data_IF_727954910276
#
_entry.id   IF_727954910276
#
_cell.length_a   1.000
_cell.length_b   1.000
_cell.length_c   1.000
_cell.angle_alpha   90.00
_cell.angle_beta   90.00
_cell.angle_gamma   90.00
#
_symmetry.space_group_name_H-M   'P 1'
#
loop_
_entity.id
_entity.type
_entity.pdbx_description
1 polymer ?
#
# COMPACT_ATOMS: atom_id res chain seq x y z
N UNK A 1 -0.49 -14.30 0.59
CA UNK A 1 -0.05 -13.81 1.41
C UNK A 1 1.59 -15.15 1.67
N UNK A 2 2.31 -15.58 0.97
CA UNK A 2 3.32 -16.30 0.67
C UNK A 2 4.05 -16.09 1.81
N UNK A 3 4.52 -14.62 2.32
CA UNK A 3 5.22 -14.69 3.39
C UNK A 3 5.00 -15.24 4.51
N UNK A 4 3.85 -15.08 5.17
CA UNK A 4 2.98 -15.11 6.11
C UNK A 4 2.97 -16.54 6.31
N UNK A 5 2.62 -17.56 5.12
CA UNK A 5 2.66 -18.79 5.20
C UNK A 5 3.94 -19.70 5.56
N UNK A 6 5.00 -18.71 4.91
CA UNK A 6 6.21 -19.64 5.49
C UNK A 6 6.83 -19.20 6.79
N UNK A 7 6.63 -17.87 7.75
CA UNK A 7 7.16 -17.25 8.56
C UNK A 7 6.32 -17.38 9.58
N UNK A 8 4.53 -17.27 9.26
CA UNK A 8 3.86 -16.77 10.80
C UNK A 8 3.64 -15.46 10.46
N UNK A 9 5.12 -14.55 9.98
CA UNK A 9 4.44 -13.17 9.89
C UNK A 9 3.34 -12.70 9.28
N UNK A 10 2.47 -11.73 9.93
CA UNK A 10 1.33 -10.74 9.18
C UNK A 10 1.39 -9.43 9.07
N UNK A 11 3.07 -9.36 9.49
CA UNK A 11 2.96 -7.67 8.87
C UNK A 11 2.77 -7.11 7.72
N UNK A 12 2.77 -6.26 7.16
CA UNK A 12 2.47 -5.97 5.86
C UNK A 12 4.05 -5.49 5.14
N UNK A 13 5.12 -5.29 6.00
CA UNK A 13 6.44 -5.17 5.09
C UNK A 13 7.27 -6.44 6.08
N UNK A 14 7.97 -6.82 4.57
CA UNK A 14 8.71 -7.91 5.28
C UNK A 14 9.68 -8.56 3.93
N UNK A 15 10.58 -9.09 4.15
CA UNK A 15 11.25 -9.94 2.67
C UNK A 15 11.98 -11.16 3.58
N UNK A 16 11.38 -12.41 2.75
CA UNK A 16 12.22 -13.45 3.45
C UNK A 16 13.22 -14.23 2.58
N UNK A 17 14.07 -14.60 3.01
CA UNK A 17 15.35 -14.98 2.49
C UNK A 17 15.47 -16.64 2.61
N UNK A 18 15.09 -17.94 2.00
CA UNK A 18 15.93 -19.29 2.58
C UNK A 18 16.61 -19.82 1.62
N UNK A 19 17.63 -20.33 2.53
CA UNK A 19 18.79 -20.91 2.44
C UNK A 19 18.81 -22.36 2.37
N UNK A 20 19.69 -23.18 1.76
CA UNK A 20 19.62 -24.58 2.38
C UNK A 20 19.83 -24.83 3.74
N UNK A 21 20.36 -24.21 4.52
CA UNK A 21 20.99 -24.76 6.40
C UNK A 21 19.79 -23.07 7.02
N UNK A 22 19.79 -22.19 6.80
CA UNK A 22 19.51 -21.14 7.34
C UNK A 22 18.59 -19.97 6.74
N UNK A 23 17.20 -19.23 7.32
CA UNK A 23 16.54 -18.34 6.81
C UNK A 23 16.32 -17.28 7.59
N UNK A 24 16.19 -16.13 6.87
CA UNK A 24 15.75 -14.96 7.42
C UNK A 24 14.98 -14.00 6.85
N UNK A 25 14.30 -13.21 7.66
CA UNK A 25 13.28 -12.57 7.68
C UNK A 25 13.70 -11.19 7.94
N UNK A 26 14.07 -10.10 7.03
CA UNK A 26 14.12 -8.40 6.88
C UNK A 26 12.68 -7.49 7.40
N UNK A 27 12.64 -6.70 8.02
CA UNK A 27 11.13 -6.00 8.55
C UNK A 27 12.27 -4.89 8.98
N UNK A 28 11.12 -4.05 8.55
CA UNK A 28 11.57 -2.37 9.28
C UNK A 28 10.83 -2.11 10.73
N UNK A 29 11.26 -1.46 11.35
CA UNK A 29 11.30 -0.53 12.56
C UNK A 29 9.54 -0.61 13.19
N UNK A 30 8.62 -0.73 11.85
CA UNK A 30 7.26 -0.99 12.38
C UNK A 30 6.62 -1.88 12.96
N UNK A 31 7.73 -3.00 12.42
CA UNK A 31 7.56 -4.70 12.75
C UNK A 31 8.16 -5.38 13.57
N UNK A 32 9.52 -4.46 14.23
CA UNK A 32 10.31 -5.39 14.57
C UNK A 32 9.96 -6.35 15.98
N UNK A 33 9.13 -5.83 16.46
CA UNK A 33 8.36 -6.02 18.15
C UNK A 33 7.11 -7.48 17.32
N UNK A 34 6.84 -7.42 16.33
CA UNK A 34 5.55 -7.93 16.03
C UNK A 34 6.47 -9.44 15.27
N UNK A 35 7.63 -9.25 15.00
CA UNK A 35 8.54 -10.07 13.88
C UNK A 35 8.93 -11.43 15.38
N UNK A 36 9.27 -10.58 16.34
CA UNK A 36 9.61 -11.52 16.99
C UNK A 36 8.41 -12.20 17.95
N UNK A 37 7.70 -12.19 18.50
CA UNK A 37 6.26 -12.29 18.66
C UNK A 37 5.84 -13.24 17.61
N UNK A 38 5.71 -13.42 16.19
CA UNK A 38 4.95 -13.92 15.55
C UNK A 38 6.12 -15.27 15.00
N UNK A 39 7.11 -15.16 14.99
CA UNK A 39 8.12 -15.54 13.79
C UNK A 39 9.17 -16.49 15.19
N UNK A 40 8.73 -18.03 14.51
CA UNK A 40 10.03 -19.16 15.03
C UNK A 40 11.06 -18.81 15.03
N UNK A 41 11.96 -18.14 15.89
CA UNK A 41 13.57 -17.57 16.14
C UNK A 41 13.94 -18.77 16.24
N UNK A 42 13.69 -19.87 16.22
CA UNK A 42 14.54 -21.66 16.13
C UNK A 42 15.09 -21.73 14.81
N UNK A 43 13.85 -21.38 14.03
CA UNK A 43 13.80 -21.66 12.28
C UNK A 43 14.56 -20.56 11.42
N UNK A 44 14.12 -19.28 11.85
CA UNK A 44 14.28 -17.72 11.29
C UNK A 44 15.00 -17.15 12.11
N UNK A 45 16.02 -16.47 11.33
CA UNK A 45 16.54 -14.83 11.50
C UNK A 45 16.30 -13.63 11.27
N UNK A 46 15.28 -13.15 12.77
CA UNK A 46 15.19 -11.65 12.20
C UNK A 46 16.00 -10.63 12.22
N UNK A 47 15.98 -10.07 11.22
CA UNK A 47 16.74 -9.10 10.80
C UNK A 47 15.90 -7.38 10.79
N UNK A 48 16.14 -6.99 11.80
CA UNK A 48 16.08 -5.68 12.11
C UNK A 48 16.43 -4.62 11.13
N UNK A 49 15.75 -4.16 9.89
CA UNK A 49 16.20 -3.57 9.16
C UNK A 49 16.34 -1.52 9.79
N UNK A 50 17.53 -1.00 9.64
CA UNK A 50 17.64 0.52 10.55
C UNK A 50 18.72 0.18 11.46
N UNK A 51 18.45 -1.03 12.03
CA UNK A 51 19.23 -1.15 13.37
C UNK A 51 21.20 -1.01 12.67
N UNK A 52 21.99 -0.07 12.92
CA UNK A 52 23.34 -0.17 13.08
C UNK A 52 23.80 -1.42 13.20
N UNK A 53 24.43 -2.01 12.12
CA UNK A 53 25.20 -3.43 12.40
C UNK A 53 24.35 -4.35 11.34
N UNK A 54 23.23 -4.40 11.47
CA UNK A 54 21.93 -5.13 10.60
C UNK A 54 22.68 -5.48 9.27
N UNK A 55 22.83 -6.76 9.09
CA UNK A 55 23.28 -7.27 7.24
C UNK A 55 22.39 -6.75 6.30
N UNK A 56 22.60 -6.28 5.08
CA UNK A 56 22.02 -5.98 3.86
C UNK A 56 21.59 -7.52 3.27
N UNK A 57 20.30 -7.83 2.63
CA UNK A 57 20.24 -9.22 2.04
C UNK A 57 21.52 -9.88 1.70
N UNK A 58 22.17 -8.70 0.65
CA UNK A 58 23.26 -9.46 -0.28
C UNK A 58 24.31 -9.60 0.52
N UNK A 59 24.80 -9.10 1.54
CA UNK A 59 25.68 -9.22 2.41
C UNK A 59 25.79 -10.39 3.33
N UNK A 60 24.13 -10.74 3.64
CA UNK A 60 23.53 -12.27 4.65
C UNK A 60 24.00 -13.37 3.17
N UNK A 61 23.46 -13.29 1.88
CA UNK A 61 23.81 -14.09 1.04
C UNK A 61 24.92 -14.86 0.55
N UNK A 62 25.63 -13.51 1.02
CA UNK A 62 27.44 -13.49 0.76
C UNK A 62 28.10 -14.46 1.61
N UNK A 63 27.19 -14.09 3.01
CA UNK A 63 27.99 -14.67 4.35
C UNK A 63 27.68 -16.37 4.12
N UNK A 64 26.16 -16.58 3.67
CA UNK A 64 25.81 -17.95 3.58
C UNK A 64 26.08 -19.08 2.40
N UNK A 65 26.13 -18.30 1.53
CA UNK A 65 25.82 -19.11 -0.01
C UNK A 65 27.78 -20.02 0.19
N UNK A 66 27.74 -21.31 -0.13
CA UNK A 66 28.51 -21.59 -1.23
C UNK A 66 28.75 -21.10 -2.42
N UNK A 67 30.37 -21.63 -2.64
CA UNK A 67 31.11 -20.58 -4.23
C UNK A 67 30.38 -21.29 -5.19
N UNK A 68 29.66 -19.91 -5.94
CA UNK A 68 29.01 -20.36 -7.67
C UNK A 68 27.59 -20.70 -7.64
N UNK A 69 27.07 -20.31 -5.96
CA UNK A 69 25.36 -20.65 -6.13
C UNK A 69 25.03 -19.82 -7.03
N UNK A 70 23.85 -20.46 -7.04
CA UNK A 70 22.32 -19.72 -7.61
C UNK A 70 20.91 -19.47 -6.68
N UNK A 71 20.93 -18.57 -7.03
CA UNK A 71 19.52 -17.73 -5.93
C UNK A 71 18.28 -17.56 -6.85
N UNK A 72 17.31 -18.36 -6.31
CA UNK A 72 16.26 -18.41 -7.43
C UNK A 72 14.78 -17.09 -7.07
N UNK A 73 14.57 -16.49 -7.52
CA UNK A 73 13.45 -15.47 -7.25
C UNK A 73 12.26 -15.75 -7.88
N UNK A 74 10.89 -15.45 -8.01
CA UNK A 74 9.48 -15.46 -8.69
C UNK A 74 9.73 -13.94 -9.11
N UNK A 75 9.85 -13.93 -10.87
CA UNK A 75 10.08 -12.71 -11.03
C UNK A 75 8.96 -11.94 -11.30
N UNK A 76 7.48 -12.33 -10.77
CA UNK A 76 6.55 -11.33 -10.94
C UNK A 76 6.53 -10.57 -9.35
N UNK A 77 6.97 -10.83 -8.40
CA UNK A 77 7.27 -10.43 -7.66
C UNK A 77 7.82 -9.15 -6.27
N UNK A 78 9.04 -9.67 -7.34
CA UNK A 78 10.34 -8.38 -7.15
C UNK A 78 10.78 -7.30 -8.33
N UNK A 79 10.78 -6.32 -7.82
CA UNK A 79 10.65 -5.60 -8.72
C UNK A 79 12.38 -5.06 -9.18
N UNK A 80 12.53 -4.82 -10.95
CA UNK A 80 13.73 -4.74 -11.25
C UNK A 80 14.67 -4.53 -10.86
N UNK A 81 14.47 -3.20 -10.02
CA UNK A 81 15.58 -2.59 -9.08
C UNK A 81 15.99 -3.05 -8.53
N UNK A 82 15.01 -3.92 -7.04
CA UNK A 82 15.66 -4.80 -6.49
C UNK A 82 15.97 -6.25 -7.48
N UNK A 83 16.21 -6.55 -8.11
CA UNK A 83 16.59 -7.37 -8.48
C UNK A 83 18.55 -6.98 -9.13
N UNK A 84 18.18 -5.91 -9.76
CA UNK A 84 19.42 -5.45 -10.23
C UNK A 84 20.53 -5.07 -9.33
N UNK A 85 20.17 -4.59 -7.99
CA UNK A 85 20.82 -4.16 -6.79
C UNK A 85 21.47 -5.54 -6.46
N UNK A 86 20.94 -6.92 -6.07
CA UNK A 86 21.16 -8.51 -5.66
C UNK A 86 22.18 -9.18 -6.57
N UNK A 87 21.59 -8.74 -7.87
CA UNK A 87 22.37 -9.56 -8.72
C UNK A 87 23.51 -8.83 -8.83
N UNK A 88 24.22 -7.61 -8.85
CA UNK A 88 25.69 -6.64 -8.83
C UNK A 88 26.34 -6.99 -8.25
N UNK A 89 25.84 -7.02 -6.61
CA UNK A 89 26.59 -7.54 -5.51
C UNK A 89 26.50 -9.28 -5.79
N UNK A 90 25.92 -10.23 -5.86
CA UNK A 90 26.19 -11.67 -6.21
C UNK A 90 27.13 -12.20 -7.10
N UNK A 91 26.74 -11.43 -8.15
CA UNK A 91 27.76 -11.88 -9.43
C UNK A 91 29.07 -11.69 -9.65
N UNK A 92 29.28 -10.36 -9.04
CA UNK A 92 31.02 -10.26 -8.99
C UNK A 92 31.54 -11.05 -7.85
N UNK A 93 30.76 -12.14 -7.48
CA UNK A 93 31.77 -13.17 -6.39
C UNK A 93 30.93 -14.69 -6.74
N UNK A 94 30.69 -14.19 -8.50
CA UNK A 94 30.69 -15.63 -8.91
C UNK A 94 29.70 -16.74 -8.54
N UNK A 95 28.11 -15.79 -8.01
CA UNK A 95 26.80 -16.35 -8.07
C UNK A 95 26.07 -15.87 -8.95
N UNK A 96 24.89 -16.50 -9.52
CA UNK A 96 24.26 -16.04 -10.47
C UNK A 96 22.66 -15.95 -9.44
N UNK A 97 22.00 -15.24 -10.37
CA UNK A 97 20.15 -15.17 -9.80
C UNK A 97 19.13 -15.14 -10.87
N UNK A 98 18.68 -16.13 -10.50
CA UNK A 98 17.66 -16.95 -11.59
C UNK A 98 16.20 -16.53 -11.38
N UNK A 99 15.33 -16.15 -12.72
CA UNK A 99 13.78 -16.20 -12.31
C UNK A 99 13.30 -17.72 -12.22
N UNK A 100 12.61 -17.82 -11.35
CA UNK A 100 11.58 -19.36 -11.62
C UNK A 100 10.34 -18.80 -11.70
N UNK A 101 9.80 -19.32 -12.70
CA UNK A 101 8.20 -18.83 -13.26
C UNK A 101 7.28 -19.16 -12.12
N UNK A 102 7.58 -20.47 -11.68
CA UNK A 102 6.84 -21.26 -11.10
C UNK A 102 6.80 -21.14 -9.12
N UNK A 103 6.49 -20.03 -8.29
CA UNK A 103 6.55 -19.67 -7.14
C UNK A 103 6.49 -21.28 -6.62
N UNK A 104 7.65 -21.29 -5.69
CA UNK A 104 7.72 -22.36 -4.82
C UNK A 104 7.41 -22.65 -3.37
N UNK A 105 6.95 -21.60 -3.33
CA UNK A 105 6.13 -21.38 -1.61
C UNK A 105 4.60 -22.10 -2.26
N UNK A 106 4.12 -21.75 -3.62
CA UNK A 106 2.78 -22.22 -4.23
C UNK A 106 2.88 -23.82 -4.32
N UNK A 107 4.18 -24.12 -4.35
CA UNK A 107 4.08 -25.46 -4.48
C UNK A 107 4.31 -26.63 -3.33
N UNK A 108 4.57 -25.84 -2.08
CA UNK A 108 4.56 -26.76 -1.23
C UNK A 108 2.86 -26.17 -0.09
N UNK A 109 2.58 -25.01 -0.48
CA UNK A 109 1.43 -24.59 0.11
C UNK A 109 -0.03 -25.81 -0.31
N UNK A 110 0.15 -26.17 -1.51
CA UNK A 110 -0.92 -27.07 -1.86
C UNK A 110 -2.34 -26.63 -1.82
N UNK A 111 -3.06 -27.67 -1.38
CA UNK A 111 -4.84 -27.92 -1.79
C UNK A 111 -5.48 -26.61 -0.87
N UNK A 112 -4.70 -26.40 0.22
CA UNK A 112 -5.33 -25.29 0.98
C UNK A 112 -5.33 -24.02 0.67
N UNK A 113 -3.87 -23.44 -0.50
CA UNK A 113 -3.96 -22.35 -0.53
C UNK A 113 -5.32 -21.40 -0.54
N UNK A 114 -5.86 -20.63 -0.40
CA UNK A 114 -6.92 -19.69 -0.55
C UNK A 114 -6.28 -19.08 -1.57
N UNK A 115 -7.79 -19.23 -2.94
CA UNK A 115 -8.10 -18.65 -3.76
C UNK A 115 -7.79 -16.91 -3.54
N UNK A 116 -7.59 -16.24 -4.64
CA UNK A 116 -7.66 -14.72 -4.96
C UNK A 116 -9.42 -14.42 -4.55
N UNK A 117 -9.62 -13.33 -4.03
CA UNK A 117 -10.78 -12.93 -3.82
C UNK A 117 -11.11 -12.06 -5.12
N UNK A 118 -11.80 -12.39 -5.93
CA UNK A 118 -12.52 -12.03 -7.49
C UNK A 118 -13.83 -11.58 -7.30
N UNK A 119 -13.74 -10.38 -6.98
CA UNK A 119 -15.03 -9.43 -6.76
C UNK A 119 -15.61 -8.94 -7.85
N UNK A 120 -16.89 -8.45 -8.03
CA UNK A 120 -17.83 -7.89 -8.59
C UNK A 120 -17.13 -6.59 -9.32
N UNK A 121 -16.82 -5.87 -10.09
CA UNK A 121 -16.33 -4.53 -10.63
C UNK A 121 -17.81 -3.66 -10.42
N UNK A 122 -17.39 -2.18 -9.55
CA UNK A 122 -18.40 -1.37 -9.85
C UNK A 122 -17.84 -0.47 -10.76
N UNK A 123 -19.00 0.39 -10.72
CA UNK A 123 -18.73 1.63 -11.56
C UNK A 123 -18.34 2.60 -10.46
N UNK A 124 -17.66 3.66 -11.15
CA UNK A 124 -17.29 5.22 -9.05
C UNK A 124 -17.62 6.19 -10.33
N UNK A 125 -19.23 6.48 -10.66
CA UNK A 125 -19.43 7.69 -11.17
C UNK A 125 -18.88 8.78 -11.39
N UNK A 126 -19.46 9.83 -12.28
CA UNK A 126 -18.77 11.00 -12.53
C UNK A 126 -18.99 11.89 -11.44
N UNK A 127 -20.22 11.90 -10.72
CA UNK A 127 -20.42 12.65 -9.54
C UNK A 127 -19.12 12.45 -8.13
N UNK A 128 -18.58 11.26 -8.65
CA UNK A 128 -17.17 10.95 -7.09
C UNK A 128 -15.52 11.28 -8.10
N UNK A 129 -16.12 11.29 -9.15
CA UNK A 129 -14.49 10.82 -10.02
C UNK A 129 -14.07 12.13 -10.73
N UNK A 130 -15.28 12.86 -11.14
CA UNK A 130 -15.20 14.36 -11.52
C UNK A 130 -14.61 14.24 -13.47
N UNK A 131 -13.63 13.20 -13.53
CA UNK A 131 -13.40 13.08 -15.00
C UNK A 131 -13.48 12.08 -15.52
N UNK A 132 -14.25 11.90 -16.91
CA UNK A 132 -14.12 10.95 -18.09
C UNK A 132 -13.05 9.92 -17.83
N UNK A 133 -13.21 8.77 -18.53
CA UNK A 133 -12.26 7.92 -18.79
C UNK A 133 -11.62 8.36 -20.16
N UNK A 134 -12.42 9.15 -20.87
CA UNK A 134 -11.85 9.23 -22.68
C UNK A 134 -10.72 10.50 -22.15
N UNK A 135 -11.03 11.17 -21.48
CA UNK A 135 -10.06 12.35 -20.91
C UNK A 135 -9.22 12.21 -20.41
N UNK A 136 -9.21 11.33 -19.12
CA UNK A 136 -8.12 10.47 -18.93
C UNK A 136 -7.03 10.19 -19.92
N UNK A 137 -7.18 9.29 -20.27
CA UNK A 137 -6.68 8.67 -21.22
C UNK A 137 -6.20 9.91 -22.53
N UNK A 138 -6.87 10.70 -22.55
CA UNK A 138 -6.57 11.93 -23.74
C UNK A 138 -5.21 12.51 -22.98
N UNK A 139 -5.58 12.80 -21.31
CA UNK A 139 -4.47 13.68 -20.91
C UNK A 139 -3.02 12.66 -20.86
N UNK A 140 -3.10 11.40 -20.67
CA UNK A 140 -2.19 10.37 -20.87
C UNK A 140 -0.96 10.95 -22.34
N UNK A 141 -1.83 10.21 -23.22
CA UNK A 141 -1.57 10.69 -24.67
C UNK A 141 -0.71 11.58 -24.43
N UNK A 142 -1.03 13.38 -24.27
CA UNK A 142 -0.38 14.45 -24.19
C UNK A 142 0.89 13.89 -23.03
N UNK A 143 0.99 13.12 -22.14
CA UNK A 143 2.32 13.44 -21.48
C UNK A 143 3.05 12.53 -22.23
N UNK A 144 2.22 11.44 -23.00
CA UNK A 144 3.14 10.35 -23.90
C UNK A 144 4.16 10.80 -25.32
N UNK A 145 3.01 11.75 -25.86
CA UNK A 145 3.83 12.71 -26.95
C UNK A 145 5.12 13.56 -26.36
N UNK A 146 4.69 14.27 -24.92
CA UNK A 146 6.08 14.86 -24.58
C UNK A 146 7.20 14.09 -24.09
N UNK A 147 6.81 12.88 -23.93
CA UNK A 147 8.37 11.39 -23.55
C UNK A 147 8.69 11.32 -24.81
N UNK A 148 8.21 11.10 -26.06
CA UNK A 148 8.18 11.43 -27.17
C UNK A 148 8.24 9.50 -27.01
N UNK A 149 6.64 8.88 -26.35
CA UNK A 149 6.70 7.78 -25.80
C UNK A 149 5.09 7.26 -26.68
N UNK A 150 4.81 6.33 -26.86
CA UNK A 150 3.38 5.92 -27.66
C UNK A 150 3.07 4.95 -26.64
N UNK A 151 3.24 4.28 -25.72
CA UNK A 151 2.14 3.90 -24.65
C UNK A 151 2.68 3.84 -23.12
N UNK A 152 1.64 3.90 -22.33
CA UNK A 152 1.77 3.39 -20.76
C UNK A 152 1.53 2.22 -20.40
N UNK A 153 2.21 1.57 -19.82
CA UNK A 153 1.99 0.14 -19.34
C UNK A 153 1.60 0.41 -17.77
N UNK A 154 0.72 -0.39 -17.66
CA UNK A 154 -0.17 0.07 -15.79
C UNK A 154 -0.14 -1.17 -15.12
N UNK A 155 0.75 -1.62 -14.15
CA UNK A 155 0.38 -2.34 -12.80
C UNK A 155 0.46 -2.17 -11.48
N UNK A 156 -0.01 -0.44 -11.73
CA UNK A 156 -0.55 -0.56 -10.26
C UNK A 156 -1.73 -0.54 -9.71
N UNK A 157 -2.91 -1.43 -9.46
CA UNK A 157 -3.95 -1.29 -9.16
C UNK A 157 -4.87 -0.36 -8.98
N UNK A 158 -4.51 0.46 -8.05
CA UNK A 158 -5.09 1.84 -8.03
C UNK A 158 -4.79 2.58 -8.47
N UNK A 159 -3.95 2.94 -9.92
CA UNK A 159 -3.43 3.50 -11.45
C UNK A 159 -5.04 3.06 -12.06
N UNK A 160 -5.14 1.61 -11.96
CA UNK A 160 -5.94 1.07 -12.70
C UNK A 160 -7.31 1.36 -12.35
N UNK A 161 -7.76 1.66 -11.21
CA UNK A 161 -8.74 1.80 -11.14
C UNK A 161 -9.46 3.24 -10.81
N UNK A 162 -8.85 4.20 -10.66
CA UNK A 162 -9.00 5.20 -10.99
C UNK A 162 -8.52 5.42 -12.59
N UNK A 163 -7.81 5.08 -13.64
CA UNK A 163 -8.29 5.42 -14.70
C UNK A 163 -9.72 5.03 -15.48
N UNK A 164 -9.81 3.77 -15.20
CA UNK A 164 -11.18 3.03 -15.69
C UNK A 164 -12.48 3.75 -14.84
N UNK A 165 -12.38 4.48 -13.96
CA UNK A 165 -13.80 4.39 -12.86
C UNK A 165 -13.81 3.33 -12.40
N UNK A 166 -12.88 2.69 -12.22
CA UNK A 166 -13.64 1.36 -11.89
C UNK A 166 -13.53 0.76 -10.22
N UNK A 167 -14.08 0.27 -9.05
CA UNK A 167 -13.58 -0.12 -8.16
C UNK A 167 -14.21 -1.34 -7.70
N UNK A 168 -13.28 -2.53 -6.60
CA UNK A 168 -13.87 -3.32 -6.03
C UNK A 168 -13.27 -3.83 -5.11
N UNK A 169 -13.50 -5.27 -4.46
CA UNK A 169 -12.58 -5.52 -2.70
C UNK A 169 -11.84 -6.67 -2.96
N UNK A 170 -11.27 -6.96 -3.98
CA UNK A 170 -10.36 -8.24 -4.30
C UNK A 170 -9.07 -7.75 -3.40
N UNK A 171 -8.65 -6.47 -2.34
CA UNK A 171 -8.07 -6.62 -1.35
C UNK A 171 -8.66 -5.65 -0.47
N UNK A 172 -9.00 -6.55 0.91
CA UNK A 172 -9.33 -5.74 1.64
C UNK A 172 -8.88 -4.71 2.66
N UNK A 173 -9.97 -3.49 2.20
CA UNK A 173 -9.41 -1.97 2.97
C UNK A 173 -9.04 -1.34 1.74
N UNK A 174 -8.57 -1.72 0.51
CA UNK A 174 -8.34 -1.23 -0.93
C UNK A 174 -9.50 -1.20 -1.82
N UNK A 175 -10.00 -0.25 -2.31
CA UNK A 175 -10.99 -0.79 -3.26
C UNK A 175 -10.67 -0.83 -4.97
N UNK A 176 -9.58 -1.57 -5.03
CA UNK A 176 -9.43 -2.01 -6.29
C UNK A 176 -9.42 -3.71 -6.62
N UNK A 177 -9.44 -3.61 -7.84
CA UNK A 177 -9.08 -5.18 -8.56
C UNK A 177 -7.90 -5.52 -9.05
N UNK A 178 -7.69 -6.86 -8.90
CA UNK A 178 -6.06 -7.57 -10.28
C UNK A 178 -6.66 -7.64 -11.41
N UNK A 179 -5.81 -6.52 -11.65
CA UNK A 179 -5.38 -5.93 -13.37
C UNK A 179 -4.32 -5.68 -13.37
N UNK A 180 -4.04 -5.67 -15.03
CA UNK A 180 -3.09 -4.86 -16.01
C UNK A 180 -3.87 -4.04 -16.72
N UNK A 181 -3.08 -3.04 -17.79
CA UNK A 181 -3.22 -2.21 -18.69
C UNK A 181 -2.19 -1.82 -19.64
N UNK A 182 -2.36 -1.22 -20.76
CA UNK A 182 -1.84 -1.53 -21.44
C UNK A 182 -2.83 0.18 -22.32
N UNK A 183 -2.10 1.46 -22.42
CA UNK A 183 -2.75 2.45 -23.21
C UNK A 183 -1.89 2.64 -24.08
N UNK A 184 -2.04 2.64 -25.61
CA UNK A 184 -1.28 2.78 -26.85
C UNK A 184 -2.03 3.81 -27.35
N UNK A 185 -1.46 5.01 -28.35
CA UNK A 185 -2.09 5.86 -29.08
C UNK A 185 -2.42 5.53 -30.03
N UNK A 186 -1.70 4.25 -30.75
CA UNK A 186 -1.67 3.87 -31.96
C UNK A 186 -2.48 2.35 -32.28
N UNK A 187 -2.48 1.69 -30.86
CA UNK A 187 -2.80 0.50 -30.86
C UNK A 187 -4.39 0.06 -29.60
N UNK A 188 -5.00 1.21 -29.53
CA UNK A 188 -5.85 1.52 -28.27
C UNK A 188 -5.71 1.03 -27.13
N UNK A 189 -6.40 0.42 -26.25
CA UNK A 189 -6.56 0.05 -24.77
C UNK A 189 -6.59 -1.86 -24.84
N UNK A 190 -5.38 -2.09 -23.96
CA UNK A 190 -5.83 -3.62 -23.37
C UNK A 190 -5.36 -3.73 -22.54
N UNK A 191 -7.08 -3.92 -21.21
CA UNK A 191 -7.17 -4.58 -20.09
C UNK A 191 -7.15 -5.63 -19.60
N UNK A 192 -5.96 -6.19 -18.87
CA UNK A 192 -6.20 -7.48 -18.25
C UNK A 192 -6.74 -7.61 -16.95
N UNK A 193 -7.84 -8.64 -16.95
CA UNK A 193 -8.63 -9.11 -15.25
C UNK A 193 -9.13 -10.46 -16.14
N UNK A 194 -10.02 -10.94 -14.75
CA UNK A 194 -10.78 -11.79 -14.74
C UNK A 194 -12.11 -11.52 -15.75
N UNK A 195 -12.20 -12.31 -16.62
CA UNK A 195 -13.12 -11.29 -17.84
C UNK A 195 -14.45 -11.88 -17.33
N UNK A 196 -14.78 -12.70 -17.14
CA UNK A 196 -16.02 -13.10 -15.95
C UNK A 196 -16.80 -11.63 -15.10
N UNK A 197 -15.95 -10.92 -15.23
CA UNK A 197 -16.42 -9.70 -14.27
C UNK A 197 -16.51 -8.59 -15.14
N UNK A 198 -16.42 -8.76 -16.50
CA UNK A 198 -17.35 -7.81 -17.58
C UNK A 198 -18.97 -7.99 -17.55
N UNK A 199 -19.41 -7.61 -17.29
CA UNK A 199 -21.35 -7.70 -17.14
C UNK A 199 -21.77 -6.59 -18.08
N UNK A 200 -23.00 -6.56 -18.26
CA UNK A 200 -23.44 -5.66 -19.35
C UNK A 200 -23.37 -4.28 -18.87
N UNK A 201 -23.72 -3.89 -17.92
CA UNK A 201 -23.66 -2.92 -16.89
C UNK A 201 -21.95 -2.39 -17.05
N UNK A 202 -20.88 -3.08 -17.00
CA UNK A 202 -19.30 -2.35 -17.26
C UNK A 202 -19.30 -2.27 -19.06
N UNK A 203 -19.82 -2.99 -19.66
CA UNK A 203 -20.26 -3.16 -21.24
C UNK A 203 -20.60 -1.03 -21.67
N UNK A 204 -21.64 -0.99 -21.01
CA UNK A 204 -22.33 0.35 -21.33
C UNK A 204 -21.69 1.63 -20.54
N UNK A 205 -20.91 1.26 -19.58
CA UNK A 205 -19.67 2.32 -18.51
C UNK A 205 -18.93 2.76 -19.74
N UNK A 206 -18.59 1.44 -20.46
CA UNK A 206 -17.01 1.81 -21.52
C UNK A 206 -17.65 2.44 -22.55
N UNK A 207 -19.07 2.07 -23.05
CA UNK A 207 -19.71 2.77 -23.81
C UNK A 207 -20.07 4.35 -23.53
N UNK A 208 -20.89 4.32 -22.63
CA UNK A 208 -21.21 5.99 -22.21
C UNK A 208 -19.88 6.86 -22.08
N UNK A 209 -18.25 6.16 -21.07
CA UNK A 209 -17.17 6.86 -21.24
C UNK A 209 -16.67 6.99 -22.39
N UNK A 210 -17.25 6.21 -23.96
CA UNK A 210 -16.57 6.80 -24.96
C UNK A 210 -15.23 6.08 -25.62
N UNK A 211 -14.81 4.77 -24.65
CA UNK A 211 -13.93 4.14 -25.39
C UNK A 211 -14.06 3.09 -25.38
N UNK A 212 -15.63 1.80 -25.52
CA UNK A 212 -15.94 0.77 -25.86
C UNK A 212 -15.54 0.22 -27.46
N UNK A 213 -15.14 0.82 -28.43
CA UNK A 213 -14.20 0.69 -29.34
C UNK A 213 -12.78 0.36 -29.60
N UNK A 214 -12.34 1.07 -28.27
CA UNK A 214 -10.63 1.61 -27.95
C UNK A 214 -10.36 0.09 -27.21
N UNK A 215 -11.21 -0.22 -26.58
CA UNK A 215 -10.77 -1.23 -25.84
C UNK A 215 -10.38 -2.65 -25.89
N UNK A 216 -10.00 -3.23 -25.57
CA UNK A 216 -10.03 -4.96 -25.60
C UNK A 216 -9.52 -5.35 -24.09
N UNK A 217 -10.65 -6.52 -24.19
CA UNK A 217 -10.53 -7.19 -22.55
C UNK A 217 -9.34 -8.43 -22.70
N UNK A 218 -8.64 -8.77 -21.76
CA UNK A 218 -8.02 -9.80 -22.13
C UNK A 218 -7.96 -10.74 -20.57
N UNK A 219 -7.36 -12.03 -20.54
CA UNK A 219 -7.85 -12.56 -19.51
C UNK A 219 -6.19 -12.07 -18.24
N UNK A 220 -6.37 -11.90 -16.82
CA UNK A 220 -5.26 -12.01 -16.65
C UNK A 220 -4.03 -12.67 -16.60
N UNK A 221 -4.21 -13.53 -17.13
CA UNK A 221 -2.50 -14.53 -17.46
C UNK A 221 -1.99 -14.65 -18.68
N UNK A 222 -2.80 -13.12 -19.32
CA UNK A 222 -2.39 -13.19 -20.87
C UNK A 222 -1.13 -11.83 -20.78
N UNK A 223 -0.79 -11.35 -19.54
CA UNK A 223 -0.44 -10.12 -19.47
C UNK A 223 1.10 -10.21 -20.55
N UNK A 224 2.35 -11.35 -19.96
CA UNK A 224 3.36 -11.48 -20.36
C UNK A 224 3.48 -11.56 -21.75
N UNK A 225 2.83 -12.72 -22.37
CA UNK A 225 2.53 -13.05 -23.96
C UNK A 225 1.84 -11.69 -24.59
N UNK A 226 0.91 -10.77 -24.31
CA UNK A 226 0.09 -9.70 -25.02
C UNK A 226 1.31 -8.45 -24.97
N UNK A 227 2.48 -8.76 -24.09
CA UNK A 227 3.36 -7.63 -23.96
C UNK A 227 4.21 -7.71 -24.94
N UNK A 228 4.66 -9.18 -24.94
CA UNK A 228 5.76 -9.46 -26.12
C UNK A 228 5.21 -8.73 -27.39
N UNK A 229 3.84 -9.41 -27.81
CA UNK A 229 3.34 -9.48 -28.90
C UNK A 229 2.94 -7.63 -29.21
N UNK A 230 3.03 -7.01 -27.99
CA UNK A 230 2.56 -5.39 -28.31
C UNK A 230 4.80 -4.95 -28.68
N UNK A 231 5.61 -5.42 -27.71
CA UNK A 231 6.66 -5.22 -28.59
C UNK A 231 7.46 -5.22 -29.56
N UNK A 232 6.88 -6.70 -30.12
CA UNK A 232 7.15 -6.91 -31.46
C UNK A 232 6.50 -6.10 -32.58
N UNK A 233 5.40 -5.57 -32.26
CA UNK A 233 3.97 -4.88 -33.18
C UNK A 233 4.98 -3.46 -33.34
N UNK A 234 5.30 -2.95 -32.17
CA UNK A 234 5.74 -1.73 -32.07
C UNK A 234 7.25 -1.31 -31.85
N UNK A 235 7.90 -0.81 -32.07
CA UNK A 235 8.96 0.09 -32.36
C UNK A 235 9.38 1.09 -30.89
N UNK A 236 7.99 1.25 -31.22
CA UNK A 236 8.19 2.91 -30.73
C UNK A 236 8.63 2.60 -28.41
N UNK A 237 8.75 4.08 -27.76
CA UNK A 237 9.25 3.77 -26.44
C UNK A 237 7.78 3.32 -25.74
N UNK A 238 7.97 3.00 -24.73
CA UNK A 238 6.71 2.47 -23.75
C UNK A 238 6.95 3.26 -21.96
N UNK A 239 6.08 3.49 -21.45
CA UNK A 239 6.48 4.07 -19.94
C UNK A 239 6.09 3.45 -19.46
N UNK A 240 6.94 3.03 -18.41
CA UNK A 240 6.68 1.90 -16.79
C UNK A 240 6.94 2.28 -16.12
N UNK A 241 6.44 1.66 -14.57
CA UNK A 241 6.52 2.55 -13.68
C UNK A 241 7.66 1.95 -12.90
N UNK A 242 7.81 2.72 -12.07
CA UNK A 242 9.73 1.93 -11.56
C UNK A 242 9.16 1.29 -10.64
N UNK A 243 8.29 0.53 -10.00
CA UNK A 243 7.90 -0.53 -9.28
C UNK A 243 7.58 -1.50 -9.95
N UNK A 244 7.75 -2.08 -11.41
CA UNK A 244 7.36 -2.81 -12.18
C UNK A 244 8.45 -4.16 -11.82
N UNK A 245 7.43 -5.48 -11.92
CA UNK A 245 8.16 -6.55 -11.09
C UNK A 245 9.04 -6.61 -12.63
N UNK A 246 10.06 -7.48 -12.36
CA UNK A 246 11.38 -7.97 -13.00
C UNK A 246 10.42 -8.87 -14.40
N UNK A 247 9.57 -9.82 -14.74
CA UNK A 247 8.98 -10.48 -15.24
C UNK A 247 8.39 -9.50 -16.40
N UNK A 248 7.82 -8.32 -16.11
CA UNK A 248 7.42 -7.57 -17.12
C UNK A 248 8.29 -6.65 -17.92
N UNK A 249 9.17 -6.16 -16.71
CA UNK A 249 10.34 -5.43 -17.36
C UNK A 249 11.19 -5.72 -17.80
N UNK A 250 11.37 -7.13 -17.87
CA UNK A 250 12.43 -8.02 -19.43
C UNK A 250 12.39 -8.27 -20.02
N UNK A 251 10.41 -7.78 -20.24
CA UNK A 251 9.99 -7.86 -21.90
C UNK A 251 10.54 -6.39 -22.69
N UNK A 252 10.27 -5.69 -22.10
CA UNK A 252 10.89 -4.66 -22.74
C UNK A 252 12.08 -3.97 -23.03
N UNK A 253 12.49 -3.12 -24.08
CA UNK A 253 14.19 -3.23 -24.49
C UNK A 253 14.77 -2.21 -23.17
N UNK A 254 15.60 -2.03 -23.05
CA UNK A 254 16.03 -0.69 -22.40
C UNK A 254 15.90 0.37 -22.76
N UNK A 255 16.85 0.48 -24.12
CA UNK A 255 16.45 1.27 -25.03
C UNK A 255 15.27 1.83 -25.57
N UNK A 256 14.00 1.23 -25.02
CA UNK A 256 12.76 1.57 -25.38
C UNK A 256 11.78 2.02 -24.24
N UNK A 257 12.54 2.02 -23.12
CA UNK A 257 11.94 1.95 -21.84
C UNK A 257 12.07 3.11 -21.24
N UNK A 258 10.75 4.04 -20.81
CA UNK A 258 11.07 5.08 -20.33
C UNK A 258 10.83 5.07 -18.51
N UNK A 259 11.22 4.97 -17.38
CA UNK A 259 10.76 5.16 -16.09
C UNK A 259 9.98 6.34 -15.30
N UNK A 260 8.71 5.97 -15.19
CA UNK A 260 7.86 7.11 -14.77
C UNK A 260 6.67 6.35 -14.23
N UNK A 261 5.92 7.00 -13.31
CA UNK A 261 4.78 6.44 -12.46
C UNK A 261 3.85 7.55 -13.36
N UNK A 262 3.55 7.69 -14.37
CA UNK A 262 2.40 8.81 -15.43
C UNK A 262 1.37 8.79 -14.78
N UNK A 263 0.85 7.58 -14.38
CA UNK A 263 -0.69 8.09 -13.69
C UNK A 263 -0.85 8.19 -12.51
N UNK A 264 0.27 7.49 -11.51
CA UNK A 264 0.73 7.75 -9.92
C UNK A 264 0.48 9.36 -9.98
N UNK A 265 1.61 10.30 -10.78
CA UNK A 265 1.60 11.45 -10.86
C UNK A 265 0.30 12.15 -10.76
N UNK A 266 -0.40 11.76 -12.08
CA UNK A 266 -1.63 12.65 -12.60
C UNK A 266 -2.75 12.45 -12.03
N UNK A 267 -2.82 11.39 -10.74
CA UNK A 267 -3.97 11.10 -9.63
C UNK A 267 -3.52 11.95 -8.25
N UNK A 268 -2.54 11.83 -8.56
CA UNK A 268 -2.11 12.36 -6.94
C UNK A 268 -2.46 14.05 -6.72
N UNK A 269 -2.94 14.67 -7.55
CA UNK A 269 -3.48 15.97 -7.79
C UNK A 269 -4.88 15.80 -7.99
N UNK A 270 -5.86 15.82 -6.89
CA UNK A 270 -7.30 16.00 -6.92
C UNK A 270 -7.84 16.56 -8.06
N UNK A 271 -8.86 16.09 -8.68
CA UNK A 271 -9.98 17.36 -9.32
C UNK A 271 -11.03 18.08 -8.19
N UNK A 272 -11.94 18.90 -8.21
CA UNK A 272 -12.31 19.89 -7.53
C UNK A 272 -13.47 18.93 -7.17
N UNK A 273 -13.34 18.29 -7.75
CA UNK A 273 -14.83 17.13 -7.34
C UNK A 273 -14.29 15.60 -6.32
N UNK A 274 -12.89 15.25 -6.55
CA UNK A 274 -12.68 14.47 -5.88
C UNK A 274 -12.02 14.69 -4.38
N UNK A 275 -11.90 16.36 -4.60
CA UNK A 275 -11.29 17.14 -3.38
C UNK A 275 -12.30 17.82 -2.46
N UNK A 276 -13.56 17.88 -3.33
CA UNK A 276 -14.49 18.31 -2.44
C UNK A 276 -15.08 16.76 -1.84
N UNK A 277 -15.26 15.86 -2.19
CA UNK A 277 -15.54 14.36 -2.29
C UNK A 277 -14.86 14.60 -1.03
N UNK A 278 -13.80 14.58 -0.96
CA UNK A 278 -12.61 14.33 -0.08
C UNK A 278 -12.81 15.44 1.68
N UNK A 279 -13.41 16.27 1.50
CA UNK A 279 -13.57 17.22 2.38
C UNK A 279 -14.96 16.21 3.13
N UNK A 280 -16.11 16.49 1.97
CA UNK A 280 -17.45 15.36 2.97
C UNK A 280 -17.24 14.18 3.80
N UNK A 281 -16.35 13.65 3.03
CA UNK A 281 -15.83 12.20 3.47
C UNK A 281 -15.22 12.72 5.25
N UNK A 282 -13.84 13.38 5.18
CA UNK A 282 -13.37 13.85 6.48
C UNK A 282 -14.57 14.48 7.26
N UNK A 283 -15.77 14.85 7.01
CA UNK A 283 -16.74 15.17 7.62
C UNK A 283 -17.39 14.43 8.55
N UNK A 284 -18.09 13.08 7.69
CA UNK A 284 -18.67 12.52 8.49
C UNK A 284 -17.88 11.34 9.14
N UNK A 285 -16.83 11.66 8.47
CA UNK A 285 -15.83 10.56 9.76
C UNK A 285 -15.07 11.26 10.56
N UNK A 286 -15.07 12.31 11.20
CA UNK A 286 -15.19 12.85 11.70
C UNK A 286 -16.35 13.11 12.81
N UNK A 287 -17.51 13.54 12.47
CA UNK A 287 -18.10 13.09 13.02
C UNK A 287 -18.84 12.17 14.13
N UNK A 288 -18.50 10.65 13.29
CA UNK A 288 -18.43 9.52 13.81
C UNK A 288 -17.03 9.25 14.92
N UNK A 289 -16.13 9.77 14.87
CA UNK A 289 -14.90 10.31 15.88
C UNK A 289 -15.23 10.64 16.98
N UNK A 290 -15.41 11.44 16.86
CA UNK A 290 -16.51 12.61 17.83
C UNK A 290 -17.53 11.93 18.48
N UNK A 291 -18.54 10.87 17.91
CA UNK A 291 -19.32 10.10 18.73
C UNK A 291 -18.77 8.83 19.36
N UNK A 292 -17.63 8.56 19.05
CA UNK A 292 -16.90 7.21 19.53
C UNK A 292 -16.22 7.82 20.53
N UNK A 293 -15.53 9.07 20.80
CA UNK A 293 -14.87 9.85 21.85
C UNK A 293 -15.89 9.71 22.88
N UNK A 294 -16.99 10.57 22.68
CA UNK A 294 -18.23 10.67 23.57
C UNK A 294 -18.56 9.43 24.50
N UNK A 295 -18.98 8.31 23.28
CA UNK A 295 -19.15 7.23 23.58
C UNK A 295 -18.07 6.39 24.86
N UNK A 296 -17.22 6.43 24.12
CA UNK A 296 -16.07 5.72 25.26
C UNK A 296 -15.75 7.10 26.70
N UNK A 297 -15.67 7.88 26.55
CA UNK A 297 -15.74 8.87 27.72
C UNK A 297 -16.97 8.46 28.65
N UNK A 298 -18.24 8.16 27.97
CA UNK A 298 -19.49 7.80 29.05
C UNK A 298 -19.62 6.47 29.39
N UNK A 299 -18.83 5.29 28.85
CA UNK A 299 -19.17 3.85 28.81
C UNK A 299 -17.79 3.35 29.38
N UNK A 300 -16.55 3.92 29.90
CA UNK A 300 -15.40 2.93 29.99
C UNK A 300 -15.60 2.40 31.43
N UNK A 301 -15.99 2.65 32.16
CA UNK A 301 -16.03 2.77 33.44
C UNK A 301 -17.24 1.38 33.98
N UNK A 302 -18.02 1.54 33.17
CA UNK A 302 -19.65 0.93 33.01
C UNK A 302 -19.40 -0.48 31.97
N UNK A 303 -19.10 -0.41 31.19
CA UNK A 303 -18.65 -1.29 29.84
C UNK A 303 -17.57 -2.12 30.39
N UNK A 304 -17.71 -3.39 30.29
CA UNK A 304 -16.06 -3.74 29.49
C UNK A 304 -15.42 -3.48 28.31
N UNK A 305 -15.34 -2.66 27.92
CA UNK A 305 -14.42 -1.97 26.20
C UNK A 305 -13.04 -2.63 26.44
N UNK A 306 -12.78 -3.11 25.52
CA UNK A 306 -11.23 -3.56 25.25
C UNK A 306 -10.84 -2.93 23.97
N UNK A 307 -9.58 -3.16 23.47
CA UNK A 307 -9.29 -2.64 22.09
C UNK A 307 -10.24 -3.49 21.24
N UNK A 308 -10.20 -4.13 20.77
CA UNK A 308 -10.90 -5.38 20.01
C UNK A 308 -12.56 -4.50 19.78
N UNK A 309 -13.24 -4.14 20.69
CA UNK A 309 -14.96 -4.14 21.32
C UNK A 309 -14.64 -2.52 20.91
N UNK A 310 -13.85 -1.97 21.60
CA UNK A 310 -13.79 -0.66 20.75
C UNK A 310 -13.68 0.13 19.52
N UNK A 311 -12.31 -0.97 18.68
CA UNK A 311 -12.48 -0.52 17.64
C UNK A 311 -13.70 -0.72 16.98
N UNK A 312 -14.51 -1.98 16.81
CA UNK A 312 -15.70 -2.95 16.40
C UNK A 312 -16.62 -1.46 16.60
N UNK A 313 -16.61 -0.66 17.80
CA UNK A 313 -17.95 0.09 18.09
C UNK A 313 -17.74 1.72 16.99
N UNK A 314 -16.33 2.15 17.01
CA UNK A 314 -16.11 2.97 16.05
C UNK A 314 -16.66 2.38 14.35
N UNK A 315 -16.38 1.07 14.26
CA UNK A 315 -17.23 0.56 12.89
C UNK A 315 -18.14 0.89 12.45
N UNK A 316 -19.17 0.45 13.55
CA UNK A 316 -20.33 0.91 14.11
C UNK A 316 -20.85 2.29 13.39
N UNK A 317 -20.14 3.13 14.44
CA UNK A 317 -20.47 4.87 13.96
C UNK A 317 -20.05 5.21 12.70
N UNK A 318 -19.05 4.73 11.99
CA UNK A 318 -18.71 4.77 10.70
C UNK A 318 -19.60 4.57 9.86
N UNK A 319 -20.58 2.53 9.80
CA UNK A 319 -20.91 2.24 9.01
C UNK A 319 -22.33 2.92 9.07
N UNK A 320 -22.82 3.68 9.94
CA UNK A 320 -23.77 4.85 10.15
C UNK A 320 -23.71 6.01 9.19
N UNK A 321 -22.50 6.62 8.35
CA UNK A 321 -22.19 7.53 7.88
C UNK A 321 -22.73 7.57 6.65
N UNK A 322 -23.33 8.23 5.82
CA UNK A 322 -23.45 8.57 4.63
C UNK A 322 -22.51 8.05 3.74
N UNK A 323 -22.75 7.04 2.65
CA UNK A 323 -21.64 6.66 1.31
C UNK A 323 -20.72 5.51 2.60
N UNK A 324 -20.28 5.57 3.30
CA UNK A 324 -19.67 4.53 3.86
C UNK A 324 -19.97 2.71 3.10
N UNK A 325 -18.71 2.46 2.88
CA UNK A 325 -18.45 1.15 2.23
C UNK A 325 -18.02 0.53 2.88
N UNK A 326 -16.23 0.76 3.54
CA UNK A 326 -15.58 -0.36 4.68
C UNK A 326 -14.48 0.63 5.35
N UNK A 327 -13.97 0.40 6.09
CA UNK A 327 -12.19 0.55 6.62
C UNK A 327 -11.50 1.07 5.08
N UNK A 328 -10.55 2.09 5.91
CA UNK A 328 -9.35 1.82 4.58
C UNK A 328 -8.40 1.13 5.02
N UNK A 329 -7.97 0.27 6.16
CA UNK A 329 -7.02 -0.15 7.12
C UNK A 329 -7.81 -0.91 8.51
N UNK A 330 -7.21 -1.97 8.66
CA UNK A 330 -7.53 -2.41 10.23
C UNK A 330 -7.03 -1.62 11.56
N UNK A 331 -8.31 -1.13 12.05
CA UNK A 331 -8.12 0.15 12.95
C UNK A 331 -7.01 -0.26 14.12
N UNK A 332 -6.08 0.27 14.44
CA UNK A 332 -4.74 0.45 15.84
C UNK A 332 -5.36 0.88 16.93
N UNK A 333 -6.42 -0.07 17.69
CA UNK A 333 -6.73 0.29 18.74
C UNK A 333 -6.11 0.16 19.70
N UNK A 334 -5.03 0.48 20.38
CA UNK A 334 -3.75 0.43 21.49
C UNK A 334 -3.74 0.88 22.93
N UNK A 335 -3.52 0.22 23.63
CA UNK A 335 -3.61 0.52 25.35
C UNK A 335 -2.13 0.28 25.86
N UNK A 336 -2.09 1.32 26.49
CA UNK A 336 -0.42 1.31 27.02
C UNK A 336 0.59 1.14 26.32
N UNK A 337 1.38 0.25 26.68
CA UNK A 337 2.60 -0.39 26.11
C UNK A 337 1.90 -1.27 24.43
N UNK A 338 0.76 -1.57 24.65
CA UNK A 338 0.47 -1.94 22.98
C UNK A 338 0.57 -0.58 22.05
N UNK A 339 0.30 1.05 22.80
CA UNK A 339 0.39 1.87 21.76
C UNK A 339 1.75 2.39 21.55
N UNK A 340 2.49 1.38 21.68
CA UNK A 340 4.58 1.99 21.45
C UNK A 340 5.10 1.20 20.18
N UNK A 341 4.02 0.16 19.64
CA UNK A 341 3.77 -0.54 18.56
C UNK A 341 3.07 0.21 17.28
N UNK A 342 3.97 0.49 16.39
CA UNK A 342 3.67 1.28 15.32
C UNK A 342 2.32 1.02 14.25
N UNK A 343 2.51 -0.26 14.33
CA UNK A 343 1.42 -0.92 13.76
C UNK A 343 0.64 -2.22 14.07
N UNK A 344 0.42 -1.79 15.91
CA UNK A 344 -0.32 -2.99 16.14
C UNK A 344 -1.45 -3.11 15.67
N UNK A 345 -1.88 -4.67 15.86
CA UNK A 345 -3.09 -4.88 15.90
C UNK A 345 -3.51 -5.90 16.45
N UNK A 346 -5.10 -5.47 17.30
CA UNK A 346 -5.39 -6.48 18.15
C UNK A 346 -6.05 -7.71 18.14
N UNK A 347 -5.81 -8.84 18.62
CA UNK A 347 -6.02 -9.93 18.67
C UNK A 347 -6.58 -10.80 19.94
N UNK A 348 -7.42 -11.79 20.21
CA UNK A 348 -7.82 -12.40 21.15
C UNK A 348 -6.89 -12.59 22.52
N UNK A 349 -5.33 -12.60 22.21
CA UNK A 349 -4.23 -12.92 23.04
C UNK A 349 -3.99 -11.57 23.64
N UNK A 350 -4.11 -10.93 22.92
CA UNK A 350 -3.27 -8.97 22.95
C UNK A 350 -4.70 -7.92 23.37
N UNK A 351 -5.74 -8.19 23.53
CA UNK A 351 -6.68 -7.22 23.70
C UNK A 351 -6.79 -6.95 25.38
N UNK A 352 -6.00 -5.89 25.49
CA UNK A 352 -6.59 -5.00 27.08
C UNK A 352 -7.70 -4.44 26.63
N UNK A 353 -7.89 -4.25 28.00
CA UNK A 353 -8.64 -3.47 28.51
C UNK A 353 -8.50 -1.88 28.82
N UNK A 354 -9.75 -1.10 27.74
CA UNK A 354 -9.47 0.44 27.46
C UNK A 354 -9.35 0.65 29.12
N UNK A 355 -9.07 1.83 29.77
CA UNK A 355 -9.17 1.85 31.24
C UNK A 355 -8.72 3.55 31.58
N UNK A 356 -9.03 4.27 32.70
CA UNK A 356 -8.83 5.72 32.18
C UNK A 356 -7.25 5.86 33.22
N UNK A 357 -6.37 4.57 33.43
CA UNK A 357 -5.13 4.38 33.89
C UNK A 357 -3.80 4.57 32.65
N UNK A 358 -4.04 4.31 31.50
CA UNK A 358 -3.45 4.40 30.27
C UNK A 358 -3.44 4.99 29.26
N UNK A 359 -2.45 5.48 28.61
CA UNK A 359 -2.83 6.24 26.94
C UNK A 359 -3.22 5.02 26.58
N UNK A 360 -4.68 5.63 25.57
CA UNK A 360 -5.16 4.35 24.43
C UNK A 360 -5.01 5.66 23.43
N UNK A 361 -4.57 4.92 22.39
CA UNK A 361 -4.02 5.27 20.74
C UNK A 361 -5.65 4.51 19.76
N UNK A 362 -5.86 5.05 19.46
CA UNK A 362 -7.09 4.97 18.08
C UNK A 362 -6.26 5.48 16.78
N UNK A 363 -5.92 4.56 16.01
CA UNK A 363 -5.66 4.78 14.31
C UNK A 363 -6.54 4.30 14.01
N UNK A 364 -7.80 4.88 12.53
CA UNK A 364 -8.18 3.72 11.96
C UNK A 364 -9.03 5.15 10.96
N UNK A 365 -9.35 4.56 9.83
CA UNK A 365 -9.86 5.15 8.83
C UNK A 365 -11.13 4.61 7.97
N UNK A 366 -12.12 5.78 6.92
CA UNK A 366 -12.73 4.84 6.59
C UNK A 366 -12.77 4.93 5.27
N UNK A 367 -13.41 4.20 3.88
CA UNK A 367 -13.44 3.98 2.43
C UNK A 367 -15.35 4.64 2.10
N UNK A 368 -14.87 5.98 1.79
CA UNK A 368 -16.45 6.54 1.29
C UNK A 368 -16.62 6.43 -0.17
N UNK A 369 -17.94 6.38 -0.92
CA UNK A 369 -17.79 6.67 -2.42
C UNK A 369 -17.10 7.87 -2.77
N UNK A 370 -16.78 8.38 -1.93
CA UNK A 370 -15.99 10.14 -2.35
C UNK A 370 -15.09 10.63 -1.57
N UNK A 371 -14.49 9.77 -0.84
CA UNK A 371 -13.23 9.69 -0.66
C UNK A 371 -12.67 8.81 0.27
N UNK A 372 -11.56 9.10 0.86
CA UNK A 372 -10.70 7.92 2.06
C UNK A 372 -10.44 8.89 3.04
N UNK A 373 -10.44 8.21 4.27
CA UNK A 373 -9.87 8.91 6.12
C UNK A 373 -9.24 8.42 6.40
N UNK A 374 -7.73 8.52 7.43
CA UNK A 374 -7.23 7.93 7.88
C UNK A 374 -7.05 9.10 8.94
N UNK A 375 -6.93 8.47 10.29
CA UNK A 375 -7.09 9.88 11.08
C UNK A 375 -6.68 8.75 12.89
N UNK A 376 -5.75 9.51 13.11
CA UNK A 376 -5.11 9.03 14.52
C UNK A 376 -5.32 10.21 15.47
N UNK A 377 -5.79 9.35 16.58
CA UNK A 377 -6.27 10.54 17.99
C UNK A 377 -4.80 9.71 19.43
N UNK A 378 -4.68 9.72 20.06
CA UNK A 378 -4.26 9.44 21.55
C UNK A 378 -4.92 10.50 22.20
N UNK A 379 -5.35 9.69 23.37
CA UNK A 379 -6.09 10.34 24.80
C UNK A 379 -5.60 9.74 25.74
N UNK A 380 -5.71 10.11 26.88
CA UNK A 380 -6.00 9.69 28.43
C UNK A 380 -6.93 10.04 29.21
N UNK A 381 -7.77 8.78 29.61
CA UNK A 381 -9.33 9.34 30.08
C UNK A 381 -9.34 9.70 31.82
N UNK A 382 -8.04 9.09 32.43
CA UNK A 382 -7.62 9.88 33.48
C UNK A 382 -6.90 11.03 33.80
N UNK A 383 -5.59 10.92 34.48
CA UNK A 383 -4.63 11.65 34.79
C UNK A 383 -3.05 11.08 33.97
N UNK A 384 -2.34 11.86 33.06
CA UNK A 384 -1.35 11.49 32.16
C UNK A 384 -0.12 11.60 33.03
N UNK A 385 1.17 11.10 33.26
CA UNK A 385 2.24 11.31 33.78
C UNK A 385 2.98 12.34 33.46
N UNK A 386 4.14 12.93 33.37
CA UNK A 386 5.02 13.66 32.88
C UNK A 386 5.44 13.55 31.52
N UNK A 387 6.10 12.38 31.77
CA UNK A 387 6.46 11.81 30.10
C UNK A 387 5.76 11.84 29.57
N UNK A 388 4.43 11.46 29.61
CA UNK A 388 3.35 10.95 28.70
C UNK A 388 3.02 12.16 27.76
N UNK A 389 2.53 13.33 29.13
CA UNK A 389 2.10 14.70 28.75
C UNK A 389 3.48 15.79 27.48
N UNK A 390 4.56 15.72 27.91
CA UNK A 390 5.70 15.83 27.87
C UNK A 390 6.30 15.17 25.85
N UNK A 391 5.98 14.10 26.04
CA UNK A 391 5.59 13.35 24.52
C UNK A 391 5.11 13.70 23.82
N UNK A 392 3.67 13.96 24.38
CA UNK A 392 2.46 14.21 23.64
C UNK A 392 2.84 15.62 23.18
N UNK A 393 3.07 16.75 23.64
CA UNK A 393 3.26 18.10 23.26
C UNK A 393 4.25 17.66 22.79
N UNK A 394 5.67 17.65 22.48
CA UNK A 394 6.59 17.48 21.18
C UNK A 394 6.16 17.33 20.42
N UNK A 395 5.76 15.57 20.16
CA UNK A 395 4.20 15.03 18.84
C UNK A 395 3.46 16.68 18.49
N UNK A 396 2.42 16.84 19.15
CA UNK A 396 1.68 18.08 18.86
C UNK A 396 2.49 19.37 18.48
N UNK A 397 3.55 19.91 18.84
CA UNK A 397 4.13 20.81 18.46
C UNK A 397 4.80 20.48 16.76
N UNK A 398 5.43 18.99 16.89
CA UNK A 398 5.55 18.58 15.67
C UNK A 398 4.39 18.61 14.60
N UNK A 399 3.54 18.29 14.65
CA UNK A 399 2.11 18.49 13.92
C UNK A 399 1.91 19.73 13.62
N UNK A 400 1.55 20.32 14.52
CA UNK A 400 1.43 22.20 14.42
C UNK A 400 2.38 22.77 13.60
N UNK A 401 3.00 22.41 13.88
CA UNK A 401 4.67 23.22 12.87
C UNK A 401 4.48 22.75 11.21
N UNK A 402 4.32 21.55 11.07
CA UNK A 402 3.50 21.24 9.67
C UNK A 402 2.36 21.74 9.25
N UNK A 403 1.39 21.33 10.07
CA UNK A 403 0.07 21.88 9.68
C UNK A 403 -0.38 23.38 9.30
N UNK A 404 0.41 24.13 10.33
CA UNK A 404 0.21 25.48 10.01
C UNK A 404 1.54 26.23 8.76
N UNK A 405 2.54 25.21 8.11
CA UNK A 405 3.43 26.04 7.29
C UNK A 405 3.06 26.64 6.46
N UNK A 406 3.77 27.69 5.65
CA UNK A 406 3.45 28.48 4.82
C UNK A 406 5.16 27.91 4.12
N UNK A 407 4.74 27.82 2.61
CA UNK A 407 6.16 27.22 1.75
C UNK A 407 5.94 27.23 0.43
N UNK A 408 7.29 27.49 -0.28
CA UNK A 408 6.91 27.50 -2.05
C UNK A 408 6.37 26.59 -2.38
N UNK A 409 5.86 26.69 -3.51
CA UNK A 409 5.73 25.40 -4.47
C UNK A 409 6.42 24.72 -4.92
N UNK A 410 6.59 23.61 -4.91
CA UNK A 410 7.75 22.83 -5.11
C UNK A 410 8.25 22.05 -3.85
N UNK A 411 8.22 22.49 -2.81
CA UNK A 411 8.77 22.15 -1.41
C UNK A 411 8.78 20.42 -1.34
N UNK A 412 9.85 20.04 -0.88
CA UNK A 412 9.54 18.40 -0.62
C UNK A 412 9.51 17.81 0.57
N UNK A 413 9.15 16.65 0.38
CA UNK A 413 8.65 15.95 1.94
C UNK A 413 9.92 15.76 2.83
N UNK A 414 10.79 15.49 2.66
CA UNK A 414 12.06 16.15 3.42
C UNK A 414 12.06 17.40 4.79
N UNK A 415 11.70 18.19 3.91
CA UNK A 415 11.90 19.68 4.39
C UNK A 415 10.70 19.44 5.66
N UNK A 416 9.41 18.72 5.63
CA UNK A 416 8.01 18.71 5.96
C UNK A 416 8.60 17.83 7.33
N UNK A 417 9.02 16.66 7.26
CA UNK A 417 9.92 16.04 7.91
C UNK A 417 10.87 15.87 9.07
N UNK A 418 11.69 16.88 8.49
CA UNK A 418 12.45 17.53 9.63
C UNK A 418 11.66 18.39 10.47
N UNK A 419 10.49 19.05 9.87
CA UNK A 419 9.92 20.26 10.68
C UNK A 419 8.94 19.41 11.85
N UNK A 420 8.59 18.07 11.50
CA UNK A 420 7.69 17.36 12.35
C UNK A 420 8.77 16.80 13.52
N UNK A 421 9.89 16.45 12.87
CA UNK A 421 11.21 15.76 14.14
C UNK A 421 11.61 17.08 15.28
N UNK A 422 12.20 18.13 14.51
CA UNK A 422 12.51 18.69 15.56
C UNK A 422 12.51 19.02 17.04
N UNK A 423 11.19 19.15 17.45
CA UNK A 423 10.91 19.17 18.43
C UNK A 423 11.32 17.58 19.68
N UNK A 424 11.51 16.35 19.06
CA UNK A 424 11.51 15.16 19.23
C UNK A 424 12.91 15.14 19.50
N UNK A 425 13.64 15.73 18.58
CA UNK A 425 15.55 15.65 18.38
C UNK A 425 16.13 16.60 19.03
N UNK A 426 15.67 17.33 19.75
CA UNK A 426 15.76 18.32 20.92
C UNK A 426 16.56 17.80 22.42
N UNK A 427 15.46 16.70 22.48
CA UNK A 427 15.42 16.15 23.81
C UNK A 427 16.05 14.79 23.33
N UNK A 428 16.88 14.44 22.08
CA UNK A 428 17.42 13.08 21.65
C UNK A 428 16.18 12.24 21.54
N UNK A 429 15.11 12.43 21.23
CA UNK A 429 14.04 11.18 20.82
C UNK A 429 13.85 11.54 19.09
N UNK A 430 12.91 10.62 19.05
CA UNK A 430 12.62 10.49 17.71
C UNK A 430 11.49 9.32 17.28
N UNK A 431 10.92 9.39 16.00
CA UNK A 431 9.93 8.17 15.36
C UNK A 431 10.69 7.35 14.34
N UNK A 432 10.60 6.26 14.24
CA UNK A 432 10.33 4.92 13.67
C UNK A 432 9.86 4.83 12.42
N UNK A 433 9.06 5.77 11.62
CA UNK A 433 8.92 5.72 10.86
C UNK A 433 8.47 7.51 9.75
N UNK A 434 7.92 7.60 9.06
CA UNK A 434 7.49 9.09 8.52
C UNK A 434 6.45 9.81 8.61
N UNK A 435 6.43 10.77 8.32
CA UNK A 435 5.78 12.29 9.31
C UNK A 435 4.35 11.79 8.27
N UNK A 436 4.02 11.72 6.89
CA UNK A 436 3.23 11.49 6.65
C UNK A 436 2.91 10.57 4.73
N UNK A 437 2.05 10.81 4.36
CA UNK A 437 1.72 10.15 3.07
C UNK A 437 0.73 10.62 2.38
N UNK A 438 0.37 10.67 1.03
CA UNK A 438 -0.45 10.67 0.07
C UNK A 438 -1.54 9.60 0.34
N UNK A 439 -2.87 10.24 0.16
CA UNK A 439 -4.31 9.64 0.49
C UNK A 439 -5.25 9.57 -0.96
N UNK A 440 -5.63 8.55 -1.04
CA UNK A 440 -5.97 8.12 -2.18
C UNK A 440 -7.62 9.01 -2.28
N UNK A 441 -8.12 9.01 -3.45
CA UNK A 441 -9.89 9.48 -3.58
C UNK A 441 -10.56 8.13 -4.11
N UNK A 442 -10.99 7.30 -3.07
CA UNK A 442 -11.71 6.47 -2.52
C UNK A 442 -11.07 4.86 -3.74
#
# INVERSE_FOLDING_TARGET
RRLTFITEFTGSAGFAIVALNEAALWVDSRYHLQAERQVDQSQWTIMKQGIPGVQTRAEWLLAVLENNSKVGFDPLLLSSTEIATLNGSLVEKGHSVIPIEKNLIDVVWDVNKPQPNITPLNVHPLEYSGKKIIDKINAINDELQKLNADSVFLTALDDIAWLFNLRASDISYTPVFYSYALISRNHGIQLFLHKNRITSQIQQHFENEGIKDLIQVKDYEQIVTSLKDYVELSSEKIVIPNSVNFAISSVVPTSRTIRKNLVSIMKSVKNDIEAEGMKQAHIRDGAAIVRYLHWLEQNVDVLNITELSGADKLIVFRSEQDKYQSLSFTSISAVGSNAAMAHYTPDEESNKQITRNEIYLIDSGGQYLDGTSDTTRTIHLGQPNEMEKECFTRVFKGFIAVFTSVFPSGATETFFDAMARRYLWEVGLDYGHGTGHGVGSY
#
